data_IF_829723350104
#
_entry.id   IF_829723350104
#
_cell.length_a   1.000
_cell.length_b   1.000
_cell.length_c   1.000
_cell.angle_alpha   90.00
_cell.angle_beta   90.00
_cell.angle_gamma   90.00
#
_symmetry.space_group_name_H-M   'P 1'
#
loop_
_entity.id
_entity.type
_entity.pdbx_description
1 polymer ?
#
# COMPACT_ATOMS: atom_id res chain seq x y z
N UNK A 1 -2.79 69.36 -72.81
CA UNK A 1 -3.79 68.79 -72.51
C UNK A 1 -4.77 67.79 -73.35
N UNK A 2 -4.61 66.85 -72.81
CA UNK A 2 -4.94 66.22 -71.97
C UNK A 2 -4.33 64.21 -72.02
N UNK A 3 -4.95 64.29 -70.62
CA UNK A 3 -5.03 62.68 -70.30
C UNK A 3 -3.74 61.59 -69.94
N UNK A 4 -3.29 61.31 -68.79
CA UNK A 4 -3.28 60.54 -67.72
C UNK A 4 -3.18 58.77 -67.99
N UNK A 5 -2.30 57.83 -67.80
CA UNK A 5 -2.53 57.40 -66.73
C UNK A 5 -1.06 56.50 -65.97
N UNK A 6 -0.70 55.83 -64.82
CA UNK A 6 0.14 55.97 -64.45
C UNK A 6 1.02 54.46 -64.52
N UNK A 7 2.51 54.27 -64.41
CA UNK A 7 3.15 53.33 -64.41
C UNK A 7 3.39 51.47 -63.76
N UNK A 8 4.23 50.97 -64.85
CA UNK A 8 4.31 49.75 -64.81
C UNK A 8 5.52 49.13 -64.64
N UNK A 9 5.78 48.35 -63.72
CA UNK A 9 7.20 48.30 -63.53
C UNK A 9 8.11 47.82 -64.59
N UNK A 10 9.78 48.43 -64.24
CA UNK A 10 10.85 47.39 -64.27
C UNK A 10 12.14 48.63 -64.35
N UNK A 11 12.96 48.81 -63.16
CA UNK A 11 14.11 48.47 -64.31
C UNK A 11 15.71 47.54 -63.09
N UNK A 12 15.67 46.59 -63.93
CA UNK A 12 16.85 46.48 -64.42
C UNK A 12 18.15 46.35 -63.25
N UNK A 13 18.57 45.55 -63.02
CA UNK A 13 19.99 45.29 -62.95
C UNK A 13 21.16 46.10 -61.96
N UNK A 14 20.94 45.27 -61.22
CA UNK A 14 22.49 45.70 -60.10
C UNK A 14 23.03 44.86 -59.10
N UNK A 15 24.57 44.07 -59.74
CA UNK A 15 24.89 43.59 -59.16
C UNK A 15 26.27 43.91 -58.67
N UNK A 16 27.23 43.83 -57.61
CA UNK A 16 27.46 43.93 -55.86
C UNK A 16 28.19 45.03 -55.61
N UNK A 17 28.51 45.79 -54.41
CA UNK A 17 29.62 45.69 -53.73
C UNK A 17 29.00 45.79 -51.93
N UNK A 18 30.51 45.20 -51.40
CA UNK A 18 29.75 44.84 -50.02
C UNK A 18 29.59 46.00 -49.16
N UNK A 19 29.05 45.65 -47.64
CA UNK A 19 28.85 46.97 -46.53
C UNK A 19 30.31 46.88 -45.69
N UNK A 20 30.18 47.74 -44.79
CA UNK A 20 31.68 48.38 -43.81
C UNK A 20 31.83 47.31 -43.02
N UNK A 21 33.06 47.26 -42.81
CA UNK A 21 33.39 46.89 -41.79
C UNK A 21 33.43 47.12 -40.06
N UNK A 22 32.70 46.22 -39.81
CA UNK A 22 32.44 46.54 -38.36
C UNK A 22 33.00 46.87 -37.29
N UNK A 23 32.80 47.43 -35.89
CA UNK A 23 33.83 48.07 -34.67
C UNK A 23 34.19 46.71 -34.07
N UNK A 24 35.51 47.10 -33.20
CA UNK A 24 36.13 45.99 -32.25
C UNK A 24 35.09 45.82 -31.39
N UNK A 25 35.00 44.56 -30.81
CA UNK A 25 34.43 44.07 -29.50
C UNK A 25 35.53 44.63 -28.22
N UNK A 26 34.57 45.33 -26.91
CA UNK A 26 35.44 45.69 -25.71
C UNK A 26 35.99 44.05 -25.22
N UNK A 27 37.09 44.17 -23.81
CA UNK A 27 37.65 43.76 -23.49
C UNK A 27 37.21 42.42 -22.11
N UNK A 28 37.22 41.66 -22.24
CA UNK A 28 36.57 40.92 -21.24
C UNK A 28 37.15 41.02 -19.80
N UNK A 29 36.03 41.04 -18.64
CA UNK A 29 36.54 40.62 -17.85
C UNK A 29 36.80 39.68 -16.93
N UNK A 30 37.72 39.64 -15.91
CA UNK A 30 38.53 38.25 -15.02
C UNK A 30 37.84 37.35 -14.86
N UNK A 31 37.67 35.76 -15.44
CA UNK A 31 36.89 35.26 -14.22
C UNK A 31 37.24 34.98 -12.84
N UNK A 32 35.88 34.35 -12.53
CA UNK A 32 36.26 34.19 -10.83
C UNK A 32 37.20 33.30 -10.67
N UNK A 33 38.33 33.11 -9.55
CA UNK A 33 38.47 32.26 -8.96
C UNK A 33 37.91 30.86 -8.91
N UNK A 34 38.83 29.48 -8.61
CA UNK A 34 38.44 28.32 -8.39
C UNK A 34 37.84 28.17 -7.04
N UNK A 35 36.16 27.57 -7.26
CA UNK A 35 35.60 27.58 -5.71
C UNK A 35 36.12 26.40 -5.34
N UNK A 36 36.72 26.36 -4.11
CA UNK A 36 37.15 25.04 -3.15
C UNK A 36 36.01 24.10 -3.33
N UNK A 37 36.22 22.89 -3.30
CA UNK A 37 35.37 21.73 -3.62
C UNK A 37 34.53 21.52 -2.05
N UNK A 38 33.43 21.73 -1.89
CA UNK A 38 32.55 21.35 -0.78
C UNK A 38 32.71 20.26 0.16
N UNK A 39 32.50 20.10 1.38
CA UNK A 39 33.11 18.89 2.02
C UNK A 39 32.15 17.70 1.60
N UNK A 40 32.82 16.73 0.85
CA UNK A 40 31.55 15.48 0.64
C UNK A 40 30.94 15.38 1.69
N UNK A 41 29.78 14.81 1.26
CA UNK A 41 28.75 14.29 2.42
C UNK A 41 29.12 12.81 3.23
N UNK A 42 28.51 13.22 4.46
CA UNK A 42 29.21 11.77 5.61
C UNK A 42 29.30 11.31 4.55
N UNK A 43 30.13 10.81 4.73
CA UNK A 43 30.37 8.98 3.82
C UNK A 43 29.87 7.89 5.08
N UNK A 44 29.48 7.35 4.83
CA UNK A 44 28.42 6.03 5.99
C UNK A 44 29.58 5.24 6.27
N UNK A 45 29.53 5.09 7.31
CA UNK A 45 30.66 4.37 8.07
C UNK A 45 30.63 3.01 7.57
N UNK A 46 29.74 2.23 6.96
CA UNK A 46 29.30 1.20 6.46
C UNK A 46 29.12 0.48 5.47
N UNK A 47 29.32 -0.35 5.01
CA UNK A 47 28.30 -1.21 3.34
C UNK A 47 27.69 -2.52 4.12
N UNK A 48 26.36 -2.67 3.31
CA UNK A 48 26.06 -4.13 3.70
C UNK A 48 25.34 -4.84 2.36
N UNK A 49 24.94 -5.64 2.57
CA UNK A 49 24.59 -6.75 1.68
C UNK A 49 23.33 -7.68 2.25
N UNK A 50 22.20 -7.80 1.57
CA UNK A 50 21.19 -8.67 1.76
C UNK A 50 20.95 -9.57 0.74
N UNK A 51 21.36 -10.66 0.99
CA UNK A 51 21.21 -12.06 0.52
C UNK A 51 19.68 -12.32 0.47
N UNK A 52 18.61 -12.44 0.39
CA UNK A 52 17.42 -13.33 0.67
C UNK A 52 17.09 -14.70 0.14
N UNK A 53 16.81 -15.62 0.86
CA UNK A 53 16.53 -16.97 0.50
C UNK A 53 15.07 -17.64 0.91
N UNK A 54 14.31 -17.91 0.09
CA UNK A 54 13.45 -19.03 0.51
C UNK A 54 13.58 -20.26 1.32
N UNK A 55 12.87 -20.39 2.57
CA UNK A 55 13.25 -21.42 3.07
C UNK A 55 11.84 -22.58 2.85
N UNK A 56 10.63 -22.27 2.88
CA UNK A 56 9.70 -22.61 2.66
C UNK A 56 8.33 -21.82 2.00
N UNK A 57 7.52 -22.64 2.34
CA UNK A 57 6.05 -21.58 1.44
C UNK A 57 6.01 -20.50 2.27
N UNK A 58 6.29 -20.34 3.16
CA UNK A 58 5.52 -19.44 4.39
C UNK A 58 7.02 -18.51 5.03
N UNK A 59 8.20 -18.98 4.59
CA UNK A 59 9.04 -18.64 5.34
C UNK A 59 10.42 -17.90 4.43
N UNK A 60 11.00 -16.66 4.74
CA UNK A 60 12.19 -16.36 3.63
C UNK A 60 13.25 -15.98 5.20
N UNK A 61 14.56 -16.18 4.47
CA UNK A 61 15.94 -16.35 5.80
C UNK A 61 16.31 -14.93 4.95
N UNK A 62 17.23 -13.58 5.61
CA UNK A 62 17.83 -13.07 5.40
C UNK A 62 19.24 -13.17 5.52
N UNK A 63 20.21 -13.53 4.83
CA UNK A 63 21.40 -13.40 5.35
C UNK A 63 21.90 -11.79 4.62
N UNK A 64 22.55 -10.83 6.13
CA UNK A 64 22.69 -9.61 5.85
C UNK A 64 24.05 -9.48 6.49
N UNK A 65 25.18 -8.84 5.80
CA UNK A 65 26.57 -8.99 5.65
C UNK A 65 26.52 -7.45 5.64
N UNK A 66 27.28 -7.25 6.84
CA UNK A 66 27.82 -5.75 7.09
C UNK A 66 28.86 -5.56 7.44
N UNK A 67 30.20 -4.24 6.72
CA UNK A 67 31.46 -4.29 6.76
C UNK A 67 31.41 -2.62 7.18
N UNK A 68 32.26 -2.43 8.14
CA UNK A 68 32.33 -1.47 8.66
C UNK A 68 34.20 -0.94 7.53
N UNK A 69 33.10 0.07 6.41
CA UNK A 69 34.36 0.49 5.98
C UNK A 69 34.84 2.40 5.82
N UNK A 70 34.67 2.53 7.65
CA UNK A 70 35.25 3.31 7.74
C UNK A 70 36.66 3.33 8.32
N UNK A 71 37.76 4.39 8.42
CA UNK A 71 38.76 3.66 9.08
C UNK A 71 39.04 4.34 10.29
N UNK A 72 38.00 4.05 11.12
CA UNK A 72 38.32 4.17 12.73
C UNK A 72 37.17 2.67 13.03
N UNK A 73 37.34 1.69 14.22
CA UNK A 73 36.45 0.95 15.17
C UNK A 73 34.80 1.71 15.50
N UNK A 74 34.58 0.75 15.29
CA UNK A 74 33.01 1.30 15.88
C UNK A 74 32.45 0.27 17.08
N UNK A 75 32.44 1.18 18.29
CA UNK A 75 32.07 0.58 19.49
C UNK A 75 30.48 0.22 19.51
N UNK A 76 30.29 -0.67 20.48
CA UNK A 76 28.32 -1.03 20.47
C UNK A 76 28.10 -0.99 19.08
N UNK A 77 28.51 -1.84 18.66
CA UNK A 77 27.62 -2.46 16.90
C UNK A 77 26.55 -2.64 17.50
N UNK A 78 25.39 -2.84 17.00
CA UNK A 78 24.27 -3.65 17.43
C UNK A 78 23.04 -3.36 15.72
N UNK A 79 22.76 -4.55 16.31
CA UNK A 79 21.62 -4.72 14.83
C UNK A 79 20.14 -4.73 15.35
N UNK A 80 19.16 -4.13 14.74
CA UNK A 80 17.99 -4.52 15.44
C UNK A 80 16.82 -4.96 14.28
N UNK A 81 15.77 -5.63 14.18
CA UNK A 81 15.14 -6.04 13.92
C UNK A 81 13.44 -5.67 13.47
N UNK A 82 12.64 -5.11 12.39
CA UNK A 82 11.32 -4.64 12.38
C UNK A 82 10.62 -5.80 11.77
N UNK A 83 9.20 -6.29 11.29
CA UNK A 83 8.59 -6.45 10.64
C UNK A 83 8.43 -5.53 9.43
N UNK A 84 8.26 -5.50 8.07
CA UNK A 84 8.03 -4.71 7.18
C UNK A 84 6.51 -4.80 7.11
N UNK A 85 5.57 -3.62 7.68
CA UNK A 85 4.29 -3.72 8.06
C UNK A 85 3.81 -4.61 9.45
N UNK A 86 2.87 -4.53 9.51
CA UNK A 86 2.61 -5.39 10.49
C UNK A 86 1.88 -6.75 10.20
N UNK A 87 2.00 -7.62 10.64
CA UNK A 87 1.96 -9.42 10.26
C UNK A 87 0.97 -9.35 10.98
N UNK A 88 -0.14 -10.26 10.22
CA UNK A 88 -1.35 -10.96 10.94
C UNK A 88 -0.75 -12.02 11.39
N UNK A 89 -0.10 -12.66 10.69
CA UNK A 89 0.27 -14.20 11.08
C UNK A 89 1.75 -14.04 11.21
N UNK A 90 2.50 -15.18 11.88
CA UNK A 90 3.84 -15.03 12.09
C UNK A 90 4.66 -13.97 12.70
N UNK A 91 5.31 -13.42 11.81
CA UNK A 91 6.41 -12.28 11.98
C UNK A 91 8.31 -12.44 11.73
N UNK A 92 8.73 -11.52 12.73
CA UNK A 92 10.66 -11.66 12.03
C UNK A 92 11.19 -12.30 13.24
N UNK A 93 12.43 -12.94 12.88
CA UNK A 93 12.91 -12.94 14.53
C UNK A 93 14.39 -13.24 14.19
N UNK A 94 15.28 -13.49 14.40
CA UNK A 94 16.53 -13.81 14.27
C UNK A 94 16.88 -15.34 14.25
N UNK A 95 17.74 -16.00 13.58
CA UNK A 95 18.36 -17.14 13.19
C UNK A 95 19.28 -17.05 13.89
N UNK A 96 20.45 -16.30 13.99
CA UNK A 96 21.67 -16.14 14.09
C UNK A 96 22.03 -14.38 14.92
N UNK A 97 21.59 -13.91 15.89
CA UNK A 97 21.41 -13.00 16.55
C UNK A 97 22.68 -11.80 16.28
N UNK A 98 22.64 -10.66 16.05
CA UNK A 98 24.08 -10.22 16.12
C UNK A 98 24.99 -10.08 17.56
N UNK A 99 25.68 -10.37 17.51
CA UNK A 99 26.66 -10.59 19.01
C UNK A 99 27.11 -8.78 18.78
N UNK A 100 26.62 -8.01 20.27
CA UNK A 100 26.88 -6.92 20.66
C UNK A 100 28.72 -6.50 20.54
N UNK A 101 29.08 -5.76 20.05
CA UNK A 101 30.26 -5.69 20.35
C UNK A 101 31.32 -4.41 19.33
N UNK A 102 32.55 -3.93 19.08
CA UNK A 102 33.35 -3.69 18.50
C UNK A 102 33.04 -4.28 17.42
N UNK A 103 32.79 -3.52 16.39
CA UNK A 103 33.58 -3.92 15.03
C UNK A 103 34.61 -2.87 14.26
N UNK A 104 35.54 -3.43 13.90
CA UNK A 104 37.33 -3.20 13.67
C UNK A 104 36.77 -2.29 12.17
N UNK A 105 37.72 -1.23 11.63
CA UNK A 105 38.43 -1.40 10.25
C UNK A 105 38.26 -2.65 9.61
N UNK A 106 37.46 -2.21 8.62
CA UNK A 106 37.45 -3.46 7.61
C UNK A 106 36.74 -5.00 7.63
N UNK A 107 36.38 -4.84 9.01
CA UNK A 107 35.40 -5.84 9.54
C UNK A 107 34.32 -6.37 9.00
N UNK A 108 33.69 -7.52 8.75
CA UNK A 108 32.70 -7.24 8.48
C UNK A 108 31.66 -8.71 9.38
N UNK A 109 30.68 -8.40 9.75
CA UNK A 109 29.68 -9.24 10.54
C UNK A 109 28.57 -9.83 9.67
N UNK A 110 27.89 -11.32 9.51
CA UNK A 110 27.09 -11.55 9.30
C UNK A 110 26.01 -11.85 10.27
N UNK A 111 24.21 -11.67 10.18
CA UNK A 111 23.65 -11.99 10.45
C UNK A 111 22.61 -12.69 9.69
N UNK A 112 21.66 -13.02 10.20
CA UNK A 112 20.90 -14.36 9.60
C UNK A 112 19.36 -13.69 10.59
N UNK A 113 18.28 -13.09 9.19
CA UNK A 113 17.40 -12.80 9.98
C UNK A 113 16.05 -13.64 9.15
N UNK A 114 15.19 -13.63 9.74
CA UNK A 114 14.00 -14.59 9.19
C UNK A 114 12.25 -13.42 8.66
N UNK A 115 11.85 -13.82 8.07
CA UNK A 115 9.98 -13.62 8.10
C UNK A 115 9.49 -14.59 7.69
N UNK A 116 8.13 -14.73 8.54
CA UNK A 116 7.46 -15.75 8.41
C UNK A 116 6.63 -15.69 8.52
N UNK A 117 4.89 -16.07 7.75
CA UNK A 117 3.69 -16.08 7.38
C UNK A 117 3.16 -14.87 6.83
N UNK A 118 2.82 -13.83 7.05
CA UNK A 118 2.19 -12.57 6.35
C UNK A 118 3.57 -11.57 6.10
N UNK A 119 4.58 -11.85 6.57
CA UNK A 119 5.40 -10.19 7.44
C UNK A 119 6.28 -10.63 5.34
N UNK A 120 5.61 -8.96 4.89
CA UNK A 120 6.13 -8.95 3.69
C UNK A 120 7.99 -7.99 3.59
N UNK A 121 8.34 -8.65 4.82
CA UNK A 121 10.11 -8.42 4.47
C UNK A 121 10.63 -8.28 6.23
N UNK A 122 11.52 -8.02 6.16
CA UNK A 122 12.61 -7.02 7.16
C UNK A 122 12.77 -5.70 7.54
N UNK A 123 12.51 -4.98 8.00
CA UNK A 123 13.45 -3.83 8.24
C UNK A 123 14.23 -3.51 9.07
N UNK A 124 15.70 -3.45 9.00
CA UNK A 124 16.77 -3.70 9.83
C UNK A 124 17.86 -2.11 9.94
N UNK A 125 17.71 -2.10 11.14
CA UNK A 125 19.08 -0.96 11.58
C UNK A 125 19.94 -0.94 12.25
N UNK A 126 20.82 -0.74 11.76
CA UNK A 126 22.45 -0.26 12.74
C UNK A 126 23.00 0.62 13.19
N UNK A 127 23.43 0.08 14.52
CA UNK A 127 23.60 1.64 15.16
C UNK A 127 25.26 1.28 16.09
N UNK A 128 25.70 2.37 16.46
CA UNK A 128 27.00 2.17 16.80
C UNK A 128 27.57 3.53 18.02
N UNK A 129 28.31 3.40 19.49
CA UNK A 129 28.40 4.51 19.75
C UNK A 129 27.20 5.35 20.12
N UNK A 130 25.84 4.49 19.95
CA UNK A 130 24.48 5.16 20.82
C UNK A 130 24.21 5.67 19.40
N UNK A 131 24.65 5.89 18.26
CA UNK A 131 23.99 6.65 17.06
C UNK A 131 23.56 5.69 15.91
N UNK A 132 23.02 6.33 15.40
CA UNK A 132 22.36 5.37 13.87
C UNK A 132 23.46 5.80 13.44
N UNK A 133 23.31 4.13 12.52
CA UNK A 133 24.55 3.87 11.51
C UNK A 133 23.60 4.25 10.03
N UNK A 134 22.63 3.45 10.07
CA UNK A 134 21.71 3.26 8.51
C UNK A 134 20.89 2.07 8.89
N UNK A 135 20.04 2.45 7.90
CA UNK A 135 19.08 1.13 7.48
C UNK A 135 18.75 0.77 6.71
N UNK A 136 17.85 -0.79 6.27
CA UNK A 136 18.10 -1.14 4.88
C UNK A 136 16.09 -1.72 5.57
N UNK A 137 15.76 -1.96 4.39
CA UNK A 137 14.65 -2.86 4.01
C UNK A 137 15.02 -4.43 2.96
N UNK A 138 14.22 -5.20 3.28
CA UNK A 138 14.76 -6.35 2.44
C UNK A 138 12.97 -7.33 2.91
N UNK A 139 12.66 -7.14 1.19
CA UNK A 139 11.34 -7.61 0.78
C UNK A 139 11.81 -9.96 1.26
N UNK A 140 10.48 -10.26 1.52
CA UNK A 140 9.94 -11.62 1.60
C UNK A 140 9.81 -11.76 0.09
N UNK A 141 10.58 -13.12 -0.09
CA UNK A 141 10.76 -14.04 -1.40
C UNK A 141 9.18 -15.16 -1.18
N UNK A 142 9.23 -15.50 -0.20
CA UNK A 142 7.55 -16.48 0.14
C UNK A 142 6.35 -15.97 -0.36
N UNK A 143 5.54 -16.67 -0.05
CA UNK A 143 4.00 -16.38 -0.35
C UNK A 143 3.56 -15.27 1.29
N UNK A 144 3.40 -13.65 1.01
CA UNK A 144 3.08 -12.93 2.15
C UNK A 144 1.33 -13.22 1.87
N UNK A 145 0.92 -13.97 1.35
CA UNK A 145 -0.81 -13.56 1.63
C UNK A 145 -1.30 -14.31 2.44
N UNK A 146 -2.12 -13.83 3.10
CA UNK A 146 -3.09 -13.97 4.36
C UNK A 146 -4.31 -15.29 3.85
N UNK A 147 -4.04 -16.55 4.20
CA UNK A 147 -4.74 -17.36 3.67
C UNK A 147 -5.97 -17.27 4.52
N UNK A 148 -7.03 -17.22 4.31
CA UNK A 148 -8.61 -16.96 5.49
C UNK A 148 -9.71 -18.03 4.91
N UNK A 149 -9.20 -19.30 4.32
CA UNK A 149 -9.79 -20.36 3.96
C UNK A 149 -10.88 -20.84 4.68
N UNK A 150 -12.08 -20.64 5.02
CA UNK A 150 -12.73 -21.41 6.22
C UNK A 150 -14.04 -20.87 6.01
N UNK A 151 -14.97 -20.95 6.71
CA UNK A 151 -16.24 -20.26 6.89
C UNK A 151 -16.65 -19.59 8.02
N UNK A 152 -17.11 -18.36 8.56
CA UNK A 152 -16.83 -17.88 9.21
C UNK A 152 -18.32 -17.33 9.81
N UNK A 153 -18.71 -17.24 10.99
CA UNK A 153 -19.92 -17.26 11.81
C UNK A 153 -20.19 -15.94 12.75
N UNK A 154 -20.92 -15.25 12.31
CA UNK A 154 -21.42 -13.95 13.21
C UNK A 154 -22.77 -12.94 13.37
N UNK A 155 -22.31 -12.01 13.03
CA UNK A 155 -23.73 -10.65 13.53
C UNK A 155 -23.69 -9.35 12.42
N UNK A 156 -24.82 -8.68 12.55
CA UNK A 156 -24.77 -8.10 11.33
C UNK A 156 -25.36 -6.88 12.42
N UNK A 157 -25.43 -6.00 11.89
CA UNK A 157 -26.13 -4.69 12.70
C UNK A 157 -27.03 -4.12 12.20
N UNK A 158 -28.20 -2.97 12.31
CA UNK A 158 -28.90 -2.44 11.86
C UNK A 158 -30.19 -3.32 11.06
N UNK A 159 -30.00 -4.48 11.51
CA UNK A 159 -31.43 -5.54 10.90
C UNK A 159 -32.02 -6.62 12.06
N UNK A 160 -32.15 -6.06 13.52
CA UNK A 160 -32.13 -6.29 14.45
C UNK A 160 -31.62 -7.68 14.80
N UNK A 161 -32.32 -9.02 14.93
CA UNK A 161 -31.74 -10.27 14.87
C UNK A 161 -30.67 -10.21 13.97
N UNK A 162 -29.55 -10.14 13.63
CA UNK A 162 -29.29 -10.09 12.44
C UNK A 162 -27.55 -11.40 12.36
N UNK A 163 -27.63 -11.86 11.17
CA UNK A 163 -26.25 -12.83 11.28
C UNK A 163 -25.92 -13.06 9.68
N UNK A 164 -24.51 -13.61 9.84
CA UNK A 164 -24.12 -13.75 8.69
C UNK A 164 -22.97 -14.65 8.70
N UNK A 165 -22.85 -15.32 7.59
CA UNK A 165 -22.21 -16.58 7.33
C UNK A 165 -21.42 -16.24 6.26
N UNK A 166 -19.60 -16.03 6.19
CA UNK A 166 -18.81 -15.60 5.24
C UNK A 166 -18.47 -16.82 5.18
N UNK A 167 -18.00 -17.33 3.72
CA UNK A 167 -16.97 -18.55 3.33
C UNK A 167 -16.28 -17.89 2.29
N UNK A 168 -14.85 -18.13 2.46
CA UNK A 168 -14.17 -18.06 1.83
C UNK A 168 -13.49 -18.88 0.95
N UNK A 169 -12.61 -19.36 0.03
CA UNK A 169 -12.10 -20.05 -0.80
C UNK A 169 -10.49 -19.31 -2.00
N UNK A 170 -9.89 -20.00 -1.13
CA UNK A 170 -8.47 -18.77 -2.44
C UNK A 170 -9.22 -17.60 -2.07
N UNK A 171 -9.61 -16.95 -3.70
CA UNK A 171 -9.73 -15.34 -3.68
C UNK A 171 -10.95 -15.21 -4.23
N UNK A 172 -12.39 -16.20 -3.42
CA UNK A 172 -13.35 -15.82 -3.82
C UNK A 172 -14.47 -15.94 -2.53
N UNK A 173 -14.87 -15.05 -1.96
CA UNK A 173 -15.78 -14.99 -1.08
C UNK A 173 -17.54 -14.98 -1.22
N UNK A 174 -18.16 -16.08 -0.35
CA UNK A 174 -19.94 -16.11 -0.78
C UNK A 174 -19.79 -15.81 0.80
N UNK A 175 -21.11 -14.77 0.87
CA UNK A 175 -21.95 -14.55 1.96
C UNK A 175 -23.29 -14.83 1.97
N UNK A 176 -23.69 -15.48 3.33
CA UNK A 176 -25.57 -15.22 3.26
C UNK A 176 -25.46 -14.53 4.64
N UNK A 177 -26.51 -13.56 4.39
CA UNK A 177 -26.94 -12.62 5.70
C UNK A 177 -28.47 -12.60 5.58
N UNK A 178 -28.76 -13.24 7.04
CA UNK A 178 -30.04 -12.83 7.63
C UNK A 178 -30.46 -11.95 8.72
N UNK A 179 -31.66 -11.69 8.55
CA UNK A 179 -31.90 -10.41 9.47
C UNK A 179 -33.55 -10.65 9.95
N UNK A 180 -33.84 -10.22 11.03
CA UNK A 180 -35.13 -9.92 11.26
C UNK A 180 -35.06 -8.85 12.22
N UNK A 181 -35.85 -8.03 12.05
CA UNK A 181 -36.15 -6.10 12.53
C UNK A 181 -37.56 -6.75 13.05
N UNK A 182 -37.50 -6.27 14.44
CA UNK A 182 -38.84 -6.36 15.07
C UNK A 182 -38.96 -5.00 16.29
N UNK A 183 -39.32 -4.47 16.26
CA UNK A 183 -39.41 -2.43 16.74
C UNK A 183 -40.94 -2.06 16.52
N UNK A 184 -41.21 -1.00 17.31
CA UNK A 184 -42.44 0.09 16.83
C UNK A 184 -43.25 -0.68 16.07
N UNK A 185 -44.01 -1.69 16.36
CA UNK A 185 -44.68 -2.70 15.71
C UNK A 185 -44.44 -3.04 14.03
N UNK A 186 -43.50 -3.01 13.72
CA UNK A 186 -42.74 -3.26 12.78
C UNK A 186 -42.44 -4.77 13.08
N UNK A 187 -42.18 -5.61 11.33
CA UNK A 187 -42.04 -7.08 11.29
C UNK A 187 -40.72 -7.31 10.40
N UNK A 188 -39.80 -7.01 9.76
CA UNK A 188 -39.42 -7.47 8.71
C UNK A 188 -38.14 -8.59 8.81
N UNK A 189 -38.30 -9.56 7.65
CA UNK A 189 -37.67 -10.11 7.83
C UNK A 189 -36.60 -9.88 6.52
N UNK A 190 -35.66 -10.13 6.25
CA UNK A 190 -34.19 -10.55 5.75
C UNK A 190 -33.52 -11.64 5.76
N UNK A 191 -33.61 -12.05 4.21
CA UNK A 191 -32.66 -12.86 3.59
C UNK A 191 -32.02 -12.77 2.13
N UNK A 192 -30.78 -12.83 2.20
CA UNK A 192 -29.81 -12.13 1.26
C UNK A 192 -28.45 -13.35 0.94
N UNK A 193 -28.55 -13.20 -0.63
CA UNK A 193 -27.23 -14.07 -1.02
C UNK A 193 -26.15 -13.44 -1.42
N UNK A 194 -24.55 -13.44 -1.01
CA UNK A 194 -23.95 -12.69 -1.82
C UNK A 194 -22.51 -13.21 -2.46
N UNK A 195 -21.97 -12.94 -3.22
CA UNK A 195 -20.64 -13.62 -4.09
C UNK A 195 -19.65 -12.62 -4.26
N UNK A 196 -18.48 -12.78 -4.28
CA UNK A 196 -17.11 -11.48 -4.68
C UNK A 196 -16.13 -12.26 -4.02
N UNK A 197 -15.11 -11.18 -4.07
CA UNK A 197 -13.70 -11.58 -3.80
C UNK A 197 -12.90 -11.55 -2.31
N UNK A 198 -12.03 -12.39 -2.08
CA UNK A 198 -11.30 -12.08 -1.17
C UNK A 198 -9.47 -11.64 -1.95
N UNK A 199 -9.01 -10.84 -1.17
CA UNK A 199 -8.31 -10.24 -1.37
C UNK A 199 -6.75 -10.94 -0.69
N UNK A 200 -6.07 -11.70 -0.67
CA UNK A 200 -5.16 -12.19 -0.01
C UNK A 200 -4.18 -11.60 0.50
N UNK A 201 -3.50 -10.19 -0.28
CA UNK A 201 -2.29 -9.90 -0.01
C UNK A 201 -2.70 -8.71 1.16
N UNK A 202 -4.08 -8.30 0.98
CA UNK A 202 -4.63 -7.15 1.72
C UNK A 202 -5.71 -7.75 3.08
N UNK A 203 -5.76 -8.79 3.13
CA UNK A 203 -6.73 -9.56 3.93
C UNK A 203 -8.13 -8.77 4.04
N UNK A 204 -9.05 -8.78 2.48
CA UNK A 204 -10.11 -7.93 2.60
C UNK A 204 -10.95 -8.58 1.59
N UNK A 205 -11.99 -8.33 2.02
CA UNK A 205 -13.19 -8.64 1.14
C UNK A 205 -14.23 -8.12 0.46
N UNK A 206 -14.52 -8.42 -0.68
CA UNK A 206 -15.74 -7.35 -1.47
C UNK A 206 -16.95 -7.90 -2.59
N UNK A 207 -18.01 -7.86 -1.79
CA UNK A 207 -18.61 -8.81 -2.28
C UNK A 207 -20.30 -7.50 -2.80
N UNK A 208 -20.98 -8.26 -3.40
CA UNK A 208 -22.29 -7.83 -3.85
C UNK A 208 -23.36 -8.82 -3.50
N UNK A 209 -24.43 -8.48 -3.22
CA UNK A 209 -25.78 -9.81 -2.16
C UNK A 209 -26.65 -9.17 -2.73
N UNK A 210 -27.69 -9.92 -3.04
CA UNK A 210 -28.81 -10.27 -3.47
C UNK A 210 -29.97 -10.54 -2.89
N UNK A 211 -31.84 -10.57 -2.39
CA UNK A 211 -32.41 -11.40 -1.21
C UNK A 211 -33.49 -10.52 -1.51
N UNK A 212 -34.37 -10.81 -0.66
CA UNK A 212 -35.84 -10.64 -0.34
C UNK A 212 -35.38 -10.01 0.96
N UNK A 213 -36.78 -8.53 1.46
CA UNK A 213 -37.33 -8.36 2.60
C UNK A 213 -38.99 -8.58 2.46
N UNK A 214 -39.24 -9.30 3.20
CA UNK A 214 -41.02 -10.04 3.72
C UNK A 214 -41.10 -9.32 5.49
N UNK A 215 -42.75 -9.01 4.98
CA UNK A 215 -43.05 -8.76 6.55
C UNK A 215 -43.85 -7.65 6.10
N UNK A 216 -43.96 -6.95 7.32
CA UNK A 216 -44.62 -5.25 7.22
C UNK A 216 -44.13 -4.04 7.87
N UNK A 217 -43.99 -3.12 7.41
CA UNK A 217 -43.63 -1.60 7.90
C UNK A 217 -44.51 -0.97 8.41
N UNK A 218 -44.77 0.08 9.44
CA UNK A 218 -44.92 1.19 9.93
C UNK A 218 -44.28 2.58 8.82
N UNK A 219 -45.40 3.17 8.25
CA UNK A 219 -44.99 4.08 7.44
C UNK A 219 -45.93 5.54 7.68
N UNK A 220 -45.78 6.77 8.09
CA UNK A 220 -46.49 7.84 8.78
C UNK A 220 -47.88 6.99 9.44
N UNK A 221 -48.04 5.55 10.47
CA UNK A 221 -48.63 5.27 10.91
C UNK A 221 -49.62 4.15 10.49
N UNK A 222 -49.67 3.89 9.26
CA UNK A 222 -50.16 3.00 8.27
C UNK A 222 -49.26 1.82 7.98
N UNK A 223 -49.97 0.53 8.13
CA UNK A 223 -49.22 -0.46 7.88
C UNK A 223 -49.14 -0.95 6.32
N UNK A 224 -47.67 -0.95 5.88
CA UNK A 224 -47.25 -1.21 4.66
C UNK A 224 -46.53 -3.04 4.49
N UNK A 225 -47.17 -3.73 3.58
CA UNK A 225 -46.57 -4.99 3.76
C UNK A 225 -45.75 -5.15 2.72
N UNK A 226 -44.10 -5.87 3.35
CA UNK A 226 -43.06 -5.61 2.82
C UNK A 226 -42.96 -6.73 1.83
N UNK A 227 -42.68 -6.76 0.75
CA UNK A 227 -42.18 -8.14 0.01
C UNK A 227 -41.49 -7.24 -1.66
N UNK A 228 -40.26 -7.34 -0.87
CA UNK A 228 -39.23 -6.36 -2.41
C UNK A 228 -38.03 -7.39 -2.22
N UNK A 229 -37.53 -6.95 -3.75
CA UNK A 229 -36.32 -7.65 -3.76
C UNK A 229 -35.22 -6.48 -3.32
N UNK A 230 -34.34 -6.75 -2.34
CA UNK A 230 -33.27 -5.64 -1.61
C UNK A 230 -31.62 -6.43 -2.50
N UNK A 231 -30.93 -6.04 -2.61
CA UNK A 231 -29.69 -5.79 -2.93
C UNK A 231 -28.74 -4.79 -2.69
N UNK A 232 -27.37 -4.66 -2.83
CA UNK A 232 -26.22 -3.97 -2.20
C UNK A 232 -24.65 -4.71 -2.13
N UNK A 233 -23.83 -4.35 -1.18
CA UNK A 233 -22.11 -4.34 -1.25
C UNK A 233 -22.63 -4.89 0.60
N UNK A 234 -21.16 -5.64 0.88
CA UNK A 234 -20.85 -5.54 1.73
C UNK A 234 -19.29 -5.99 2.02
N UNK A 235 -18.05 -5.24 2.26
CA UNK A 235 -16.45 -5.15 2.24
C UNK A 235 -16.23 -5.09 4.13
N UNK A 236 -15.08 -5.54 3.85
CA UNK A 236 -14.84 -6.20 5.15
C UNK A 236 -13.24 -6.62 5.11
N UNK A 237 -12.48 -6.50 6.41
CA UNK A 237 -11.18 -6.98 7.02
C UNK A 237 -10.87 -8.45 7.93
N UNK A 238 -10.26 -9.09 7.66
CA UNK A 238 -9.39 -10.40 8.25
C UNK A 238 -8.59 -9.87 9.00
N UNK A 239 -8.76 -10.22 10.33
CA UNK A 239 -7.72 -9.88 11.69
C UNK A 239 -8.26 -11.14 12.53
N UNK A 240 -6.90 -11.53 12.95
CA UNK A 240 -6.63 -12.55 14.11
C UNK A 240 -7.76 -13.32 14.29
N UNK A 241 -8.24 -13.89 12.91
CA UNK A 241 -9.24 -15.15 13.00
C UNK A 241 -10.87 -14.67 12.50
N UNK A 242 -10.81 -13.45 12.67
CA UNK A 242 -12.34 -12.93 12.21
C UNK A 242 -12.28 -11.67 11.62
N UNK A 243 -13.74 -11.50 10.30
CA UNK A 243 -13.60 -10.50 9.68
C UNK A 243 -14.60 -9.74 10.10
N UNK A 244 -14.23 -8.64 9.92
CA UNK A 244 -15.21 -7.50 10.18
C UNK A 244 -15.28 -6.72 9.10
N UNK A 245 -16.33 -5.73 9.60
CA UNK A 245 -16.56 -4.21 8.17
C UNK A 245 -17.98 -3.86 8.14
N UNK A 246 -17.91 -3.18 6.72
CA UNK A 246 -19.59 -2.72 6.65
C UNK A 246 -20.45 -3.42 5.56
N UNK A 247 -21.51 -3.40 5.20
CA UNK A 247 -22.97 -3.50 4.43
C UNK A 247 -23.30 -2.30 4.16
N UNK A 248 -24.29 -2.37 3.28
CA UNK A 248 -24.99 -1.30 2.13
C UNK A 248 -25.91 -1.76 1.43
N UNK A 249 -27.20 -1.40 1.15
CA UNK A 249 -27.63 -2.12 0.35
C UNK A 249 -29.35 -1.31 0.65
N UNK A 250 -30.20 -2.13 -0.46
CA UNK A 250 -31.59 -1.97 0.07
C UNK A 250 -32.73 -2.05 -1.23
N UNK A 251 -33.46 -1.34 -1.06
CA UNK A 251 -34.59 -1.36 -2.59
C UNK A 251 -35.37 -0.01 -2.17
N UNK A 252 -35.78 0.35 -2.89
CA UNK A 252 -36.43 1.75 -3.01
C UNK A 252 -37.20 1.96 -1.34
N UNK A 253 -37.53 1.00 -0.98
CA UNK A 253 -38.68 1.60 0.42
C UNK A 253 -37.70 0.94 1.86
N UNK A 254 -36.74 -0.44 1.06
CA UNK A 254 -36.26 -0.58 2.42
C UNK A 254 -34.67 -0.27 2.08
N UNK A 255 -34.46 0.40 3.09
CA UNK A 255 -32.96 1.05 3.43
C UNK A 255 -31.70 0.09 4.20
N UNK A 256 -31.32 -0.59 3.92
CA UNK A 256 -30.11 -1.28 4.94
C UNK A 256 -28.64 -0.99 4.59
N UNK A 257 -28.09 -0.84 6.22
CA UNK A 257 -26.95 -0.48 6.05
C UNK A 257 -26.30 -1.29 7.66
N UNK A 258 -25.27 -1.27 7.94
CA UNK A 258 -24.17 -1.41 8.82
C UNK A 258 -23.32 -2.18 9.20
N UNK A 259 -23.09 -2.80 10.59
CA UNK A 259 -21.57 -3.25 10.62
C UNK A 259 -21.41 -4.76 10.51
N UNK A 260 -20.55 -5.51 10.21
CA UNK A 260 -20.85 -7.16 10.87
C UNK A 260 -19.33 -7.49 11.35
N UNK A 261 -19.50 -8.68 11.88
CA UNK A 261 -18.48 -9.40 12.19
C UNK A 261 -18.54 -11.06 12.54
N UNK A 262 -17.90 -11.75 11.78
CA UNK A 262 -17.66 -13.18 11.47
C UNK A 262 -16.35 -13.62 12.17
N UNK A 263 -16.53 -14.82 13.42
CA UNK A 263 -15.39 -15.79 13.54
C UNK A 263 -15.49 -17.42 13.10
#
# INVERSE_FOLDING_TARGET
>A
MPEDYPQQMDPASQKPSAPPEAPRPAAPKPAPAPLKPAPSAPEVPLRWTVTPRLMDKGSTSFAITVTNVSGKPIPGFSVSLAPLNQSLDGGVGWGSPPSPGTLAPGASVTVTAFAMGDAEGVAVSFAGGGTSLGSLTALSVHSTEKSADGTYRGAVTNIGKGTISLTVSGRSARAVITGHYTADGQNVKISAGGSGTYNPRKGTVSLKWAGTSNGYMLDDGERYDVNERVSGTLSGSFHKGTFSGKWWGGSEFVILSGEWSAR
#
